data_IF_942603099749
#
_entry.id   IF_942603099749
#
_cell.length_a   1.000
_cell.length_b   1.000
_cell.length_c   1.000
_cell.angle_alpha   90.00
_cell.angle_beta   90.00
_cell.angle_gamma   90.00
#
_symmetry.space_group_name_H-M   'P 1'
#
loop_
_entity.id
_entity.type
_entity.pdbx_description
1 polymer ?
#
# COMPACT_ATOMS: atom_id res chain seq x y z
N UNK A 1 -4.30 21.68 -5.03
CA UNK A 1 -4.40 21.28 -3.81
C UNK A 1 -3.41 21.22 -2.31
N UNK A 2 -4.18 21.45 -1.11
CA UNK A 2 -3.42 21.68 -0.29
C UNK A 2 -2.81 19.83 0.28
N UNK A 3 -1.87 19.83 1.08
CA UNK A 3 -1.62 18.60 2.11
C UNK A 3 -2.97 18.41 2.87
N UNK A 4 -3.39 17.51 3.18
CA UNK A 4 -4.57 17.05 3.97
C UNK A 4 -2.92 15.86 5.50
N UNK A 5 -3.36 16.86 6.89
CA UNK A 5 -2.93 16.05 7.69
C UNK A 5 -3.80 15.23 8.90
N UNK A 6 -2.87 13.81 9.30
CA UNK A 6 -4.47 13.43 9.92
C UNK A 6 -3.19 13.06 11.35
N UNK A 7 -4.00 13.79 12.58
CA UNK A 7 -3.35 13.58 13.77
C UNK A 7 -4.12 13.14 14.80
N UNK A 8 -3.51 12.17 15.66
CA UNK A 8 -3.92 11.28 16.45
C UNK A 8 -3.73 11.87 17.99
N UNK A 9 -4.37 12.32 18.70
CA UNK A 9 -4.52 12.58 19.84
C UNK A 9 -3.27 11.60 21.25
N UNK A 10 -2.78 12.52 21.71
CA UNK A 10 -1.62 11.99 22.89
C UNK A 10 -2.07 10.60 23.66
N UNK A 11 -3.77 10.67 23.77
CA UNK A 11 -4.19 9.92 25.33
C UNK A 11 -4.53 8.51 24.36
N UNK A 12 -4.79 8.60 22.88
CA UNK A 12 -4.72 7.37 22.17
C UNK A 12 -3.79 6.57 21.88
N UNK A 13 -2.97 7.70 21.38
CA UNK A 13 -0.82 7.05 21.10
C UNK A 13 -0.85 7.04 22.11
N UNK A 14 -0.93 6.83 23.74
CA UNK A 14 -0.38 6.50 24.91
C UNK A 14 -0.62 4.67 25.02
N UNK A 15 -2.27 4.52 24.03
CA UNK A 15 -2.98 3.51 24.53
C UNK A 15 -2.78 2.53 23.47
N UNK A 16 -1.80 3.05 22.39
CA UNK A 16 -1.57 1.98 21.16
C UNK A 16 -0.91 0.98 21.56
N UNK A 17 -0.94 -0.12 21.47
CA UNK A 17 -0.14 -1.47 21.44
C UNK A 17 1.20 -1.62 20.58
N UNK A 18 1.86 -0.65 20.25
CA UNK A 18 2.74 -0.07 18.85
C UNK A 18 4.11 -0.25 19.53
N UNK A 19 5.63 -0.23 19.18
CA UNK A 19 6.60 0.41 19.18
C UNK A 19 6.62 1.93 18.85
N UNK A 20 6.28 3.01 20.20
CA UNK A 20 6.21 4.13 19.83
C UNK A 20 7.69 4.80 18.35
N UNK A 21 8.71 4.20 18.20
CA UNK A 21 9.53 3.99 16.98
C UNK A 21 8.63 3.54 15.58
N UNK A 22 7.91 3.15 15.73
CA UNK A 22 7.14 2.23 14.50
C UNK A 22 5.95 2.51 14.22
N UNK A 23 5.23 2.75 15.60
CA UNK A 23 3.89 3.37 15.09
C UNK A 23 3.51 3.98 14.38
N UNK A 24 4.05 5.19 13.72
CA UNK A 24 3.66 6.36 12.60
C UNK A 24 3.80 5.11 11.06
N UNK A 25 5.06 4.18 10.82
CA UNK A 25 5.06 3.63 9.88
C UNK A 25 4.18 2.70 9.98
N UNK A 26 3.43 1.72 11.14
CA UNK A 26 2.59 0.44 11.36
C UNK A 26 1.00 1.32 10.18
N UNK A 27 1.06 2.33 11.48
CA UNK A 27 -0.29 3.28 10.68
C UNK A 27 -0.81 3.91 9.19
N UNK A 28 0.75 4.44 8.80
CA UNK A 28 0.54 4.61 7.57
C UNK A 28 0.21 3.38 6.57
N UNK A 29 1.20 2.59 7.11
CA UNK A 29 1.02 1.21 6.26
C UNK A 29 -0.65 0.35 6.16
N UNK A 30 -1.19 0.46 7.38
CA UNK A 30 -2.33 0.16 7.39
C UNK A 30 -3.34 0.87 6.80
N UNK A 31 -3.40 2.50 6.95
CA UNK A 31 -4.13 3.31 5.93
C UNK A 31 -3.62 3.30 4.39
N UNK A 32 -2.69 3.47 4.19
CA UNK A 32 -2.28 2.98 2.55
C UNK A 32 -2.88 1.80 1.91
N UNK A 33 -3.15 0.25 3.10
CA UNK A 33 -3.46 -1.18 2.56
C UNK A 33 -5.08 -0.22 2.16
N UNK A 34 -5.76 0.46 2.89
CA UNK A 34 -7.61 -0.35 3.50
C UNK A 34 -7.58 1.31 2.22
N UNK A 35 -6.89 2.47 1.86
CA UNK A 35 -6.99 2.86 0.50
C UNK A 35 -6.93 2.18 -0.47
N UNK A 36 -6.06 1.38 -0.60
CA UNK A 36 -5.74 0.67 -1.81
C UNK A 36 -6.77 -0.71 -2.13
N UNK A 37 -7.55 -0.79 -1.07
CA UNK A 37 -8.25 -2.15 -1.38
C UNK A 37 -9.61 -1.37 -1.46
N UNK A 38 -10.07 -0.19 -0.97
CA UNK A 38 -11.01 -0.05 -1.40
C UNK A 38 -11.43 1.24 -2.78
N UNK A 39 -10.31 1.22 -3.64
CA UNK A 39 -9.51 1.40 -4.89
C UNK A 39 -9.46 3.05 -5.06
N UNK A 40 -9.84 3.74 -3.95
CA UNK A 40 -9.08 4.92 -3.07
C UNK A 40 -7.98 5.74 -3.68
N UNK A 41 -6.77 4.91 -3.88
CA UNK A 41 -5.63 5.15 -4.52
C UNK A 41 -4.78 3.81 -5.20
N UNK A 42 -4.44 4.46 -6.45
CA UNK A 42 -3.69 3.34 -7.44
C UNK A 42 -2.52 2.67 -6.70
N UNK A 43 -1.86 1.61 -6.93
CA UNK A 43 -0.83 0.88 -6.64
C UNK A 43 0.38 1.81 -6.65
N UNK A 44 0.75 2.99 -7.62
CA UNK A 44 1.67 3.37 -7.90
C UNK A 44 1.64 5.11 -6.51
N UNK A 45 0.26 5.35 -6.36
CA UNK A 45 0.20 6.06 -5.41
C UNK A 45 0.23 5.44 -3.66
N UNK A 46 0.01 4.42 -3.70
CA UNK A 46 0.77 3.70 -2.37
C UNK A 46 2.02 3.43 -1.84
N UNK A 47 2.80 2.95 -3.32
CA UNK A 47 4.49 2.95 -3.22
C UNK A 47 4.66 3.72 -3.02
N UNK A 48 4.19 5.29 -3.65
CA UNK A 48 4.74 6.40 -3.69
C UNK A 48 4.51 6.89 -2.02
N UNK A 49 3.29 6.90 -1.15
CA UNK A 49 3.02 7.46 0.38
C UNK A 49 4.12 6.14 0.79
N UNK A 50 4.31 4.65 0.65
CA UNK A 50 5.38 4.45 1.52
C UNK A 50 6.30 4.05 1.58
N UNK A 51 7.00 5.45 0.35
CA UNK A 51 8.52 5.67 -0.05
C UNK A 51 9.19 4.17 -0.55
N UNK A 52 8.25 3.26 -1.47
CA UNK A 52 9.09 1.84 -1.66
C UNK A 52 8.71 2.33 -3.55
N UNK A 53 9.40 1.40 -4.02
CA UNK A 53 9.53 1.48 -5.21
C UNK A 53 7.92 0.68 -6.08
N UNK A 54 7.66 0.21 -7.23
CA UNK A 54 6.74 -0.58 -7.13
C UNK A 54 6.87 -1.87 -7.11
N UNK A 55 7.77 -2.98 -7.46
CA UNK A 55 8.21 -4.34 -6.85
C UNK A 55 7.90 -4.37 -5.47
N UNK A 56 8.66 -3.96 -4.66
CA UNK A 56 8.45 -3.68 -3.27
C UNK A 56 7.08 -3.24 -2.59
N UNK A 57 6.35 -2.40 -3.16
CA UNK A 57 4.79 -2.40 -2.84
C UNK A 57 4.41 -3.53 -3.35
N UNK A 58 4.34 -4.31 -4.31
CA UNK A 58 3.66 -5.79 -4.72
C UNK A 58 3.73 -6.59 -3.71
N UNK A 59 5.64 -6.75 -3.28
CA UNK A 59 5.67 -7.80 -2.58
C UNK A 59 5.35 -7.06 -0.70
N UNK A 60 4.95 -6.11 -0.34
CA UNK A 60 4.37 -5.45 0.77
C UNK A 60 2.83 -6.11 0.58
N UNK A 61 2.34 -5.64 -0.21
CA UNK A 61 0.41 -6.59 -0.56
C UNK A 61 0.57 -7.66 -0.29
N UNK A 62 1.27 -8.78 -1.22
CA UNK A 62 1.04 -10.13 -1.51
C UNK A 62 1.56 -10.75 0.43
N UNK A 63 2.44 -9.88 0.94
CA UNK A 63 2.73 -10.58 2.65
C UNK A 63 1.72 -10.84 3.36
N UNK A 64 0.41 -9.34 2.75
CA UNK A 64 -0.23 -9.26 3.36
C UNK A 64 -1.70 -10.11 2.74
N UNK A 65 -1.48 -10.75 2.31
CA UNK A 65 -2.63 -11.46 1.30
C UNK A 65 -3.74 -10.50 0.36
N UNK A 66 -3.31 -9.47 0.21
CA UNK A 66 -4.42 -8.38 -0.66
C UNK A 66 -3.92 -8.83 -2.01
N UNK A 67 -5.47 -8.38 -2.96
CA UNK A 67 -5.41 -8.75 -4.10
C UNK A 67 -5.12 -7.59 -5.03
N UNK A 68 -3.96 -7.96 -5.72
CA UNK A 68 -3.60 -6.67 -7.06
C UNK A 68 -4.92 -6.76 -7.85
N UNK A 69 -5.27 -5.35 -7.66
CA UNK A 69 -5.98 -4.44 -9.09
C UNK A 69 -5.41 -4.73 -10.11
N UNK A 70 -6.02 -5.61 -10.96
CA UNK A 70 -5.18 -5.67 -11.83
C UNK A 70 -6.81 -6.41 -13.18
N UNK A 71 -6.78 -5.87 -14.25
CA UNK A 71 -8.02 -6.06 -14.91
C UNK A 71 -7.47 -7.41 -15.33
N UNK A 72 -8.32 -7.97 -16.45
CA UNK A 72 -8.32 -9.42 -16.56
C UNK A 72 -7.25 -9.59 -18.36
N UNK A 73 -7.79 -8.40 -18.74
CA UNK A 73 -7.15 -8.04 -19.98
C UNK A 73 -5.85 -7.51 -19.91
N UNK A 74 -5.45 -6.82 -18.87
CA UNK A 74 -4.00 -6.58 -18.32
C UNK A 74 -3.10 -7.51 -17.98
N UNK A 75 -3.93 -8.45 -17.26
CA UNK A 75 -3.21 -10.04 -17.10
C UNK A 75 -2.77 -10.63 -17.57
N UNK A 76 -3.33 -10.89 -18.76
CA UNK A 76 -3.31 -11.66 -19.96
C UNK A 76 -2.80 -11.25 -21.24
N UNK A 77 -2.19 -10.30 -20.63
CA UNK A 77 -1.59 -8.76 -21.44
C UNK A 77 -0.13 -9.00 -21.36
N UNK A 78 0.56 -9.18 -19.69
CA UNK A 78 1.49 -9.72 -18.83
C UNK A 78 2.13 -11.03 -19.27
N UNK A 79 0.95 -11.68 -19.50
CA UNK A 79 1.82 -13.11 -19.19
C UNK A 79 1.97 -13.73 -20.63
N UNK A 80 1.36 -12.84 -21.67
CA UNK A 80 1.78 -13.10 -23.30
C UNK A 80 2.68 -12.36 -23.52
N UNK A 81 3.25 -11.26 -22.44
CA UNK A 81 4.69 -10.66 -22.89
C UNK A 81 5.74 -11.50 -22.33
N UNK A 82 5.61 -12.42 -21.04
CA UNK A 82 6.03 -13.39 -20.25
C UNK A 82 6.73 -14.35 -21.32
N UNK A 83 5.57 -14.96 -21.66
CA UNK A 83 5.64 -16.47 -22.92
C UNK A 83 6.46 -15.51 -23.94
N UNK A 84 6.92 -14.03 -24.31
CA UNK A 84 7.80 -13.99 -25.09
C UNK A 84 9.13 -13.75 -24.78
N UNK A 85 9.83 -13.50 -23.47
CA UNK A 85 10.80 -13.11 -23.02
C UNK A 85 11.20 -14.09 -22.57
N UNK A 86 10.67 -15.60 -22.91
CA UNK A 86 11.39 -16.55 -22.45
C UNK A 86 11.79 -17.57 -23.46
#
# INVERSE_FOLDING_TARGET
MESISLEISPEIVAQIKLPPKRAQRVLMEELVLRLYEEGIISAGQGAYLLKMDRLSFEHFLAERCIAIHCDIEELDQDISNLDRAL
#
